data_IF_599034331294
#
_entry.id   IF_599034331294
#
_cell.length_a   1.000
_cell.length_b   1.000
_cell.length_c   1.000
_cell.angle_alpha   90.00
_cell.angle_beta   90.00
_cell.angle_gamma   90.00
#
_symmetry.space_group_name_H-M   'P 1'
#
loop_
_entity.id
_entity.type
_entity.pdbx_description
1 polymer ?
#
# COMPACT_ATOMS: atom_id res chain seq x y z
N UNK A 1 -5.92 2.96 -13.54
CA UNK A 1 -5.46 4.66 -14.13
C UNK A 1 -6.84 5.49 -13.17
N UNK A 2 -6.43 6.65 -12.79
CA UNK A 2 -7.58 7.25 -12.18
C UNK A 2 -7.40 9.06 -11.82
N UNK A 3 -8.49 9.57 -12.67
CA UNK A 3 -8.44 10.79 -13.12
C UNK A 3 -8.68 11.60 -11.66
N UNK A 4 -7.88 12.62 -11.41
CA UNK A 4 -7.70 14.15 -10.55
C UNK A 4 -8.03 15.06 -11.18
N UNK A 5 -8.97 15.91 -10.76
CA UNK A 5 -9.49 17.56 -10.95
C UNK A 5 -8.43 18.26 -10.14
N UNK A 6 -6.75 18.95 -10.33
CA UNK A 6 -6.49 19.61 -9.40
C UNK A 6 -7.11 20.91 -8.71
N UNK A 7 -6.49 20.91 -7.64
CA UNK A 7 -7.01 21.90 -6.82
C UNK A 7 -5.59 22.73 -5.99
N UNK A 8 -5.66 23.82 -5.75
CA UNK A 8 -4.59 24.41 -5.17
C UNK A 8 -4.41 23.87 -3.62
N UNK A 9 -5.29 23.29 -3.26
CA UNK A 9 -5.16 22.09 -1.93
C UNK A 9 -4.29 20.90 -2.57
N UNK A 10 -3.92 20.72 -1.30
CA UNK A 10 -3.17 19.27 -1.42
C UNK A 10 -3.86 18.25 -1.42
N UNK A 11 -3.72 16.91 -2.54
CA UNK A 11 -4.54 16.13 -2.88
C UNK A 11 -3.33 14.91 -2.73
N UNK A 12 -3.82 13.95 -1.88
CA UNK A 12 -3.44 12.60 -1.63
C UNK A 12 -4.29 11.46 -2.76
N UNK A 13 -2.86 10.27 -2.77
CA UNK A 13 -3.38 9.29 -3.23
C UNK A 13 -2.77 8.53 -2.87
N UNK A 14 -3.25 7.53 -2.14
CA UNK A 14 -2.52 6.43 -1.73
C UNK A 14 -1.75 5.46 -2.44
N UNK A 15 -0.38 5.26 -2.52
CA UNK A 15 0.41 4.35 -3.70
C UNK A 15 0.52 2.93 -3.00
N UNK A 16 0.46 2.02 -2.31
CA UNK A 16 0.76 1.07 -1.58
C UNK A 16 -0.84 0.20 -1.09
N UNK A 17 -1.70 1.10 -0.30
CA UNK A 17 -2.75 0.15 0.21
C UNK A 17 -2.53 -0.56 1.47
N UNK A 18 -3.06 -1.65 1.32
CA UNK A 18 -2.49 -2.55 2.79
C UNK A 18 -1.35 -3.22 2.24
N UNK A 19 -0.53 -2.82 0.97
CA UNK A 19 0.91 -3.78 0.91
C UNK A 19 2.01 -2.97 1.65
N UNK A 20 3.07 -4.32 2.66
CA UNK A 20 4.13 -4.26 3.26
C UNK A 20 5.42 -4.40 1.89
N UNK A 21 5.01 -5.10 0.86
CA UNK A 21 6.08 -5.48 0.27
C UNK A 21 5.26 -5.52 -1.25
N UNK A 22 6.07 -4.51 -2.13
CA UNK A 22 5.71 -3.85 -2.75
C UNK A 22 6.96 -3.29 -3.77
N UNK A 23 6.65 -3.51 -5.35
CA UNK A 23 7.56 -2.89 -6.58
C UNK A 23 6.67 -2.23 -6.66
N UNK A 24 6.10 -0.90 -7.40
CA UNK A 24 5.62 0.08 -8.19
C UNK A 24 5.94 0.93 -8.37
N UNK A 25 5.66 1.11 -10.31
CA UNK A 25 5.95 1.92 -11.41
C UNK A 25 4.51 3.59 -11.32
N UNK A 26 4.74 4.17 -10.78
CA UNK A 26 3.98 5.79 -10.75
C UNK A 26 3.81 6.54 -11.94
N UNK A 27 3.22 6.75 -12.68
CA UNK A 27 2.89 7.57 -14.26
C UNK A 27 1.71 8.79 -13.14
N UNK A 28 2.23 10.04 -13.74
CA UNK A 28 1.10 11.20 -13.66
C UNK A 28 1.34 11.93 -15.06
N UNK A 29 -0.10 11.92 -15.48
CA UNK A 29 0.46 12.64 -16.97
C UNK A 29 -0.83 13.42 -16.91
N UNK A 30 -0.38 15.16 -17.00
CA UNK A 30 -1.68 16.07 -17.36
C UNK A 30 -2.26 15.86 -18.79
N UNK A 31 -3.32 16.43 -18.55
CA UNK A 31 -4.50 15.81 -20.13
C UNK A 31 -3.96 16.78 -20.90
N UNK A 32 -3.36 18.13 -20.76
CA UNK A 32 -2.77 19.28 -21.67
C UNK A 32 -1.22 19.25 -21.02
N UNK A 33 -0.23 18.58 -21.66
CA UNK A 33 1.48 18.64 -22.21
C UNK A 33 1.60 19.42 -21.34
N UNK A 34 1.22 20.93 -21.78
CA UNK A 34 1.81 22.66 -21.64
C UNK A 34 1.49 22.53 -20.04
N UNK A 35 0.59 22.03 -19.31
CA UNK A 35 -0.11 22.37 -17.89
C UNK A 35 1.16 22.23 -17.37
N UNK A 36 1.11 22.67 -16.06
CA UNK A 36 2.38 22.20 -14.89
C UNK A 36 1.19 21.51 -13.85
N UNK A 37 2.09 20.83 -13.14
CA UNK A 37 1.19 20.28 -11.79
C UNK A 37 2.90 20.72 -10.48
N UNK A 38 2.31 20.37 -9.27
CA UNK A 38 3.12 19.91 -8.09
C UNK A 38 3.17 18.66 -7.94
N UNK A 39 3.93 18.12 -7.71
CA UNK A 39 4.10 16.57 -7.24
C UNK A 39 5.31 16.29 -6.31
N UNK A 40 4.96 15.30 -5.50
CA UNK A 40 6.04 14.65 -4.60
C UNK A 40 5.38 13.23 -4.38
N UNK A 41 6.30 12.30 -4.08
CA UNK A 41 6.01 11.17 -3.07
C UNK A 41 6.21 11.13 -1.96
N UNK A 42 6.16 10.95 -0.76
CA UNK A 42 6.02 10.98 0.47
C UNK A 42 5.72 9.74 1.26
N UNK A 43 6.58 9.50 2.92
CA UNK A 43 5.73 8.66 3.76
C UNK A 43 4.98 9.27 4.45
N UNK A 44 4.36 8.54 5.09
CA UNK A 44 3.37 9.04 6.14
C UNK A 44 4.30 9.89 7.43
N UNK A 45 5.07 9.29 7.84
CA UNK A 45 6.20 10.34 8.67
C UNK A 45 6.11 11.54 8.15
N UNK A 46 6.97 11.64 6.97
CA UNK A 46 7.21 13.07 6.16
C UNK A 46 5.99 13.99 5.92
N UNK A 47 5.03 13.09 5.56
CA UNK A 47 3.24 13.64 5.76
C UNK A 47 3.14 14.53 7.14
N UNK A 48 2.89 13.32 7.99
CA UNK A 48 2.64 14.05 9.76
C UNK A 48 3.75 15.47 9.79
N UNK A 49 5.06 15.76 9.72
CA UNK A 49 5.84 16.78 9.95
C UNK A 49 5.22 17.77 9.06
N UNK A 50 4.79 17.30 8.07
CA UNK A 50 4.62 18.98 7.49
C UNK A 50 5.39 19.36 6.13
N UNK A 51 6.90 19.28 6.73
CA UNK A 51 7.33 19.87 5.23
C UNK A 51 7.66 18.83 4.17
N UNK A 52 6.51 19.71 3.12
CA UNK A 52 6.49 18.55 2.00
C UNK A 52 7.31 19.47 1.17
N UNK A 53 8.05 19.05 0.72
CA UNK A 53 8.94 19.28 -0.70
C UNK A 53 8.25 19.39 -1.71
N UNK A 54 7.77 19.78 -2.76
CA UNK A 54 6.94 19.77 -3.82
C UNK A 54 8.15 20.26 -5.15
N UNK A 55 8.00 19.20 -6.12
CA UNK A 55 8.74 19.38 -7.48
C UNK A 55 7.52 19.77 -8.59
N UNK A 56 8.03 20.63 -9.25
CA UNK A 56 7.07 21.31 -10.20
C UNK A 56 7.58 20.46 -11.96
N UNK A 57 6.53 19.65 -11.94
CA UNK A 57 6.70 18.42 -12.97
C UNK A 57 5.65 19.50 -14.41
N UNK A 58 6.13 19.34 -15.38
CA UNK A 58 5.05 19.96 -16.92
C UNK A 58 5.01 18.78 -17.71
N UNK A 59 3.34 18.62 -18.02
CA UNK A 59 3.15 17.59 -18.92
C UNK A 59 2.98 16.37 -18.22
N UNK A 60 4.47 15.42 -17.66
CA UNK A 60 4.50 14.10 -16.62
C UNK A 60 5.40 14.47 -15.57
N UNK A 61 5.01 12.85 -14.65
CA UNK A 61 6.34 12.68 -14.08
C UNK A 61 5.85 11.09 -14.04
N UNK A 62 7.43 10.13 -13.93
CA UNK A 62 7.49 9.15 -13.61
C UNK A 62 8.28 8.75 -12.09
N UNK A 63 7.86 7.72 -11.29
CA UNK A 63 8.77 7.25 -10.10
C UNK A 63 8.04 5.86 -10.55
N UNK A 64 9.77 4.70 -9.87
CA UNK A 64 9.30 3.55 -9.03
C UNK A 64 9.77 3.73 -7.63
N UNK A 65 9.21 2.84 -6.92
CA UNK A 65 9.04 2.94 -5.39
C UNK A 65 9.13 1.44 -4.93
N UNK A 66 9.73 0.90 -4.27
CA UNK A 66 10.17 -0.37 -3.81
C UNK A 66 10.04 -0.70 -2.66
N UNK A 67 9.64 -1.24 -1.89
CA UNK A 67 9.49 -1.44 -0.19
C UNK A 67 9.35 -3.06 -0.44
N UNK A 68 10.74 -3.99 -0.06
CA UNK A 68 10.96 -5.41 0.39
C UNK A 68 10.96 -5.64 1.93
N UNK A 69 10.51 -4.75 2.89
CA UNK A 69 11.46 -4.60 4.12
C UNK A 69 10.54 -5.75 4.95
N UNK A 70 9.32 -5.96 4.70
CA UNK A 70 8.33 -6.23 5.10
C UNK A 70 7.67 -5.72 6.57
N UNK A 71 7.97 -3.95 5.97
CA UNK A 71 7.79 -3.19 7.51
C UNK A 71 6.78 -2.07 6.85
N UNK A 72 5.55 -2.45 7.34
CA UNK A 72 4.05 -1.18 7.20
C UNK A 72 4.61 -0.25 7.19
N UNK A 73 4.59 0.74 6.27
CA UNK A 73 5.08 2.01 6.00
C UNK A 73 4.04 2.67 4.70
N UNK A 74 3.10 3.67 4.79
CA UNK A 74 2.02 4.37 3.75
C UNK A 74 3.34 4.79 3.20
N UNK A 75 2.44 5.00 1.99
CA UNK A 75 3.30 6.55 1.09
C UNK A 75 2.05 6.62 -0.19
N UNK A 76 2.34 7.98 -0.40
CA UNK A 76 1.18 9.11 -0.54
C UNK A 76 1.83 9.71 -1.82
N UNK A 77 1.43 9.33 -2.99
CA UNK A 77 1.68 10.52 -3.46
C UNK A 77 0.39 12.03 -3.41
N UNK A 78 1.50 12.83 -2.68
CA UNK A 78 1.12 14.43 -2.95
C UNK A 78 0.87 15.15 -3.91
N UNK A 79 -0.36 15.98 -4.40
CA UNK A 79 -0.35 16.48 -6.20
C UNK A 79 -0.75 18.02 -5.65
N UNK A 80 -0.94 18.99 -6.16
CA UNK A 80 -1.74 19.75 -6.67
C UNK A 80 -1.56 20.87 -7.70
N UNK A 81 -1.79 21.89 -8.09
CA UNK A 81 -1.89 22.45 -8.95
C UNK A 81 -2.72 23.71 -9.68
N UNK A 82 -2.97 23.93 -10.77
CA UNK A 82 -3.64 25.01 -11.06
C UNK A 82 -5.42 24.57 -11.12
N UNK A 83 -6.05 25.10 -10.15
CA UNK A 83 -7.80 24.82 -10.16
C UNK A 83 -8.35 24.49 -11.48
N UNK A 84 -8.93 22.91 -11.51
CA UNK A 84 -9.55 22.78 -12.76
C UNK A 84 -8.73 21.69 -14.22
N UNK A 85 -7.33 21.95 -13.46
CA UNK A 85 -6.47 21.10 -14.60
C UNK A 85 -6.78 19.81 -14.01
N UNK A 86 -6.49 18.67 -15.24
CA UNK A 86 -6.56 17.38 -14.50
C UNK A 86 -5.68 16.70 -15.45
N UNK A 87 -4.86 15.80 -14.32
CA UNK A 87 -4.14 14.44 -14.29
C UNK A 87 -4.86 12.91 -14.33
N UNK A 88 -4.22 12.05 -15.10
CA UNK A 88 -3.70 10.91 -14.88
C UNK A 88 -2.99 10.30 -14.02
N UNK A 89 -3.21 9.51 -13.03
CA UNK A 89 -2.38 8.96 -12.07
C UNK A 89 -2.79 7.53 -12.44
N UNK A 90 -1.43 6.98 -12.81
CA UNK A 90 -1.17 5.34 -13.25
C UNK A 90 -0.23 4.16 -12.14
N UNK A 91 -0.95 4.02 -11.25
CA UNK A 91 0.40 2.82 -10.62
C UNK A 91 0.03 1.77 -11.21
N UNK A 92 1.22 0.82 -11.43
CA UNK A 92 1.26 -0.20 -11.94
C UNK A 92 2.06 -1.19 -11.13
N UNK A 93 1.53 -2.09 -10.55
CA UNK A 93 2.26 -3.34 -9.42
C UNK A 93 3.01 -3.89 -10.61
N UNK A 94 4.79 -3.85 -10.08
CA UNK A 94 5.56 -5.06 -10.94
C UNK A 94 5.52 -6.51 -9.60
N UNK A 95 5.46 -7.89 -10.77
CA UNK A 95 5.29 -8.71 -9.53
C UNK A 95 6.49 -9.06 -8.67
N UNK A 96 6.28 -9.60 -7.41
CA UNK A 96 6.92 -9.76 -6.55
C UNK A 96 8.39 -10.52 -7.07
N UNK A 97 8.98 -9.93 -6.60
CA UNK A 97 10.82 -10.82 -7.31
C UNK A 97 11.11 -11.82 -6.70
N UNK A 98 10.07 -12.20 -5.46
CA UNK A 98 10.27 -13.60 -4.37
C UNK A 98 9.23 -14.28 -4.58
N UNK A 99 8.22 -14.07 -5.60
CA UNK A 99 7.28 -15.29 -6.43
C UNK A 99 7.88 -16.46 -7.68
N UNK A 100 9.09 -14.65 -8.60
CA UNK A 100 9.07 -15.02 -9.98
C UNK A 100 10.23 -16.41 -9.70
N UNK A 101 10.63 -16.67 -8.43
CA UNK A 101 12.04 -17.66 -8.23
C UNK A 101 11.31 -19.34 -8.29
N UNK A 102 10.30 -19.53 -7.57
CA UNK A 102 9.49 -20.56 -7.18
C UNK A 102 9.11 -21.26 -8.39
N UNK A 103 8.49 -21.30 -9.29
CA UNK A 103 7.94 -21.78 -10.05
C UNK A 103 8.71 -22.92 -11.19
N UNK A 104 9.91 -22.79 -11.06
CA UNK A 104 10.70 -23.73 -11.57
C UNK A 104 11.08 -24.80 -11.00
N UNK A 105 11.21 -25.97 -9.59
CA UNK A 105 11.26 -26.84 -9.26
C UNK A 105 10.01 -28.13 -9.33
N UNK A 106 9.57 -28.50 -9.88
CA UNK A 106 8.69 -29.52 -10.02
C UNK A 106 9.69 -30.54 -10.59
N UNK A 107 10.32 -31.15 -9.86
CA UNK A 107 10.90 -32.90 -9.82
C UNK A 107 9.63 -33.51 -10.16
N UNK A 108 9.31 -34.31 -11.43
CA UNK A 108 8.69 -35.75 -11.29
C UNK A 108 8.98 -36.49 -10.65
N UNK A 109 8.95 -36.53 -9.10
CA UNK A 109 8.89 -37.66 -8.02
C UNK A 109 8.08 -38.52 -8.42
N UNK A 110 9.32 -39.63 -8.87
CA UNK A 110 8.79 -40.78 -9.28
C UNK A 110 8.14 -41.76 -8.25
N UNK A 111 6.80 -41.91 -8.01
CA UNK A 111 6.21 -42.78 -6.91
C UNK A 111 6.90 -44.07 -6.68
N UNK A 112 7.56 -44.39 -6.23
CA UNK A 112 7.89 -45.91 -5.74
C UNK A 112 6.98 -46.20 -4.57
N UNK A 113 6.03 -46.63 -4.94
CA UNK A 113 4.60 -47.46 -4.19
C UNK A 113 5.50 -48.16 -2.87
N UNK A 114 5.40 -48.46 -1.71
CA UNK A 114 6.03 -48.74 -0.53
C UNK A 114 4.54 -49.99 -0.34
N UNK A 115 4.77 -50.87 -0.33
CA UNK A 115 3.62 -51.95 0.10
C UNK A 115 2.81 -51.65 1.57
N UNK A 116 1.71 -51.69 1.39
CA UNK A 116 0.34 -51.80 2.19
C UNK A 116 0.59 -52.22 3.72
N UNK A 117 1.34 -51.53 5.23
CA UNK A 117 1.35 -51.88 5.99
C UNK A 117 0.38 -51.60 6.85
N UNK A 118 -0.93 -52.67 7.24
CA UNK A 118 -1.91 -52.40 7.94
C UNK A 118 -1.82 -51.60 9.29
N UNK A 119 -3.12 -50.73 9.76
CA UNK A 119 -2.68 -49.93 10.90
C UNK A 119 -2.89 -50.41 11.82
N UNK A 120 -2.37 -50.48 13.38
CA UNK A 120 -3.07 -50.88 14.74
C UNK A 120 -3.81 -49.69 15.17
N UNK A 121 -5.08 -49.73 15.13
CA UNK A 121 -5.73 -48.91 16.47
C UNK A 121 -5.04 -48.43 17.38
N UNK A 122 -5.18 -46.98 17.71
CA UNK A 122 -4.63 -46.40 18.41
C UNK A 122 -5.53 -45.10 18.89
N UNK A 123 -6.53 -45.39 19.69
CA UNK A 123 -7.15 -43.96 20.29
C UNK A 123 -6.95 -42.60 20.26
N UNK A 124 -8.10 -42.09 19.74
CA UNK A 124 -8.38 -40.35 19.85
C UNK A 124 -7.95 -39.88 21.45
N UNK A 125 -7.11 -39.24 21.45
CA UNK A 125 -7.31 -37.69 22.44
C UNK A 125 -7.38 -36.66 22.11
N UNK A 126 -9.23 -35.63 22.09
CA UNK A 126 -9.64 -35.03 22.04
C UNK A 126 -8.69 -33.85 23.28
N UNK A 127 -8.17 -32.11 22.59
CA UNK A 127 -8.08 -31.22 23.52
C UNK A 127 -7.98 -29.76 22.39
N UNK A 128 -9.12 -28.88 22.32
CA UNK A 128 -9.90 -28.16 22.77
C UNK A 128 -9.35 -26.83 23.44
N UNK A 129 -9.28 -26.04 23.27
CA UNK A 129 -9.39 -24.76 23.37
C UNK A 129 -8.47 -23.43 22.82
N UNK A 130 -10.00 -22.73 22.10
CA UNK A 130 -10.03 -21.12 22.60
C UNK A 130 -9.13 -20.59 23.07
N UNK A 131 -8.81 -19.02 22.66
CA UNK A 131 -9.79 -18.42 22.23
C UNK A 131 -8.93 -17.23 21.70
N UNK A 132 -9.05 -16.26 20.62
CA UNK A 132 -9.81 -14.92 20.17
C UNK A 132 -8.97 -14.14 21.75
N UNK A 133 -8.36 -12.95 21.20
CA UNK A 133 -7.64 -11.82 22.15
C UNK A 133 -7.82 -10.92 20.91
N UNK A 134 -9.17 -10.50 20.40
CA UNK A 134 -9.99 -9.00 19.42
C UNK A 134 -10.01 -8.15 21.05
N UNK A 135 -8.92 -7.35 21.07
CA UNK A 135 -8.53 -6.20 21.94
C UNK A 135 -9.17 -5.08 20.98
N UNK A 136 -10.62 -4.42 21.14
CA UNK A 136 -11.32 -3.25 20.81
C UNK A 136 -11.44 -2.55 22.58
N UNK A 137 -10.47 -1.59 22.37
CA UNK A 137 -10.53 -0.47 23.70
C UNK A 137 -9.43 0.39 23.42
N UNK A 138 -10.08 1.61 22.44
CA UNK A 138 -9.87 3.00 22.49
C UNK A 138 -9.94 3.97 21.79
N UNK A 139 -11.55 4.70 22.19
CA UNK A 139 -12.25 5.37 21.81
C UNK A 139 -12.51 6.75 23.19
N UNK A 140 -11.55 7.73 22.49
CA UNK A 140 -11.36 8.25 23.54
C UNK A 140 -11.96 10.25 22.34
N UNK A 141 -13.04 9.57 22.63
CA UNK A 141 -13.96 11.41 22.17
C UNK A 141 -13.47 12.34 23.80
N UNK A 142 -12.85 13.52 23.38
CA UNK A 142 -12.44 14.16 24.11
C UNK A 142 -12.97 15.37 23.41
N UNK A 143 -14.53 15.64 24.33
CA UNK A 143 -14.89 17.08 23.80
C UNK A 143 -14.80 17.90 24.91
N UNK A 144 -13.96 19.08 25.17
CA UNK A 144 -13.93 19.86 25.65
C UNK A 144 -15.11 20.98 25.04
N UNK A 145 -16.21 21.01 25.68
CA UNK A 145 -17.53 22.14 25.44
C UNK A 145 -16.83 23.46 26.35
N UNK A 146 -17.50 24.50 25.93
CA UNK A 146 -17.67 25.67 26.38
C UNK A 146 -16.94 26.86 27.36
N UNK A 147 -15.99 27.44 26.58
CA UNK A 147 -16.78 28.88 26.98
C UNK A 147 -16.53 29.50 28.57
N UNK A 148 -15.65 30.17 28.52
CA UNK A 148 -15.76 31.51 29.83
C UNK A 148 -14.53 32.59 29.27
N UNK A 149 -15.56 33.75 28.67
CA UNK A 149 -16.03 34.93 29.19
C UNK A 149 -14.87 36.13 29.36
N UNK A 150 -15.68 37.03 28.85
CA UNK A 150 -14.50 38.31 28.69
C UNK A 150 -13.73 39.19 27.56
#
# INVERSE_FOLDING_TARGET
MHTITLASQKQLVDLNEDRTVFDIEVSVIAEDTASKFEAVIINQTELDNGDINYQIHQGGMEARLVNNKNIYQNYFLCIRGEKGKKVNVTIKYNPDPQIAQEESFIQPREEEIPPLVKPPVLKRKSKKQESSIFSQRSLFIIIIVIGICI
#
